data_IF_543487630465
#
_entry.id   IF_543487630465
#
_cell.length_a   1.000
_cell.length_b   1.000
_cell.length_c   1.000
_cell.angle_alpha   90.00
_cell.angle_beta   90.00
_cell.angle_gamma   90.00
#
_symmetry.space_group_name_H-M   'P 1'
#
loop_
_entity.id
_entity.type
_entity.pdbx_description
1 polymer ?
#
# COMPACT_ATOMS: atom_id res chain seq x y z
N UNK A 1 -35.57 -8.32 38.90
CA UNK A 1 -34.23 -8.07 38.42
C UNK A 1 -33.47 -8.32 36.80
N UNK A 2 -32.99 -7.79 36.33
CA UNK A 2 -32.55 -7.63 34.82
C UNK A 2 -31.97 -8.14 34.89
N UNK A 3 -31.42 -9.62 33.64
CA UNK A 3 -30.84 -10.58 33.89
C UNK A 3 -30.18 -9.98 31.96
N UNK A 4 -30.37 -8.71 31.77
CA UNK A 4 -29.96 -8.23 30.31
C UNK A 4 -28.49 -7.33 30.45
N UNK A 5 -28.06 -7.68 31.43
CA UNK A 5 -26.84 -6.54 31.54
C UNK A 5 -25.39 -7.36 31.09
N UNK A 6 -25.51 -8.35 30.56
CA UNK A 6 -23.97 -9.31 30.42
C UNK A 6 -23.81 -9.65 28.65
N UNK A 7 -24.21 -8.70 27.99
CA UNK A 7 -23.89 -9.32 26.34
C UNK A 7 -23.48 -8.10 25.98
N UNK A 8 -22.41 -7.46 26.52
CA UNK A 8 -21.97 -6.39 25.47
C UNK A 8 -20.52 -7.08 25.31
N UNK A 9 -19.82 -7.83 24.18
CA UNK A 9 -18.28 -7.58 24.31
C UNK A 9 -18.08 -6.80 24.13
N UNK A 10 -16.90 -5.88 24.52
CA UNK A 10 -16.31 -4.71 24.33
C UNK A 10 -15.31 -5.61 22.73
N UNK A 11 -15.83 -5.32 21.90
CA UNK A 11 -15.18 -5.45 20.71
C UNK A 11 -14.15 -4.36 20.65
N UNK A 12 -12.94 -4.50 21.41
CA UNK A 12 -11.69 -4.19 21.52
C UNK A 12 -10.66 -4.59 20.14
N UNK A 13 -11.02 -3.75 19.25
CA UNK A 13 -10.13 -3.60 17.79
C UNK A 13 -8.98 -3.83 18.13
N UNK A 14 -8.50 -5.45 17.75
CA UNK A 14 -6.98 -5.27 17.94
C UNK A 14 -6.27 -4.18 17.24
N UNK A 15 -4.66 -4.44 16.98
CA UNK A 15 -4.04 -3.43 16.48
C UNK A 15 -3.73 -4.40 15.13
N UNK A 16 -4.13 -5.23 14.77
CA UNK A 16 -3.61 -5.99 13.13
C UNK A 16 -5.31 -5.17 12.64
N UNK A 17 -6.68 -5.80 13.13
CA UNK A 17 -7.51 -4.83 12.87
C UNK A 17 -7.55 -3.76 12.55
N UNK A 18 -6.78 -2.60 13.44
CA UNK A 18 -6.85 -1.22 13.35
C UNK A 18 -6.06 -1.04 11.99
N UNK A 19 -4.88 -1.26 12.24
CA UNK A 19 -4.23 -1.41 11.09
C UNK A 19 -4.47 -1.80 9.30
N UNK A 20 -4.94 -2.98 9.46
CA UNK A 20 -5.64 -3.61 8.43
C UNK A 20 -6.62 -2.43 7.50
N UNK A 21 -7.56 -1.97 9.23
CA UNK A 21 -8.46 -1.18 8.54
C UNK A 21 -8.34 0.13 7.68
N UNK A 22 -6.80 0.67 7.92
CA UNK A 22 -5.94 1.86 7.59
C UNK A 22 -5.93 1.64 6.44
N UNK A 23 -5.26 0.73 6.10
CA UNK A 23 -4.43 0.24 5.23
C UNK A 23 -5.39 -0.08 3.45
N UNK A 24 -6.52 -0.85 4.44
CA UNK A 24 -7.48 -0.83 3.25
C UNK A 24 -8.62 0.43 2.63
N UNK A 25 -8.55 1.58 4.06
CA UNK A 25 -9.23 2.57 3.74
C UNK A 25 -8.24 3.76 3.25
N UNK A 26 -6.91 4.01 2.89
CA UNK A 26 -6.22 4.25 1.99
C UNK A 26 -6.02 3.64 0.63
N UNK A 27 -6.56 2.50 -0.06
CA UNK A 27 -6.40 2.12 -0.92
C UNK A 27 -8.06 2.65 -1.43
N UNK A 28 -9.17 2.89 -0.91
CA UNK A 28 -10.21 3.18 -1.01
C UNK A 28 -10.12 4.39 -1.51
N UNK A 29 -9.61 5.02 0.12
CA UNK A 29 -9.34 6.69 -0.78
C UNK A 29 -8.46 7.30 -1.76
N UNK A 30 -7.33 5.91 -2.16
CA UNK A 30 -6.26 6.59 -3.18
C UNK A 30 -7.39 6.60 -4.66
N UNK A 31 -7.99 4.90 -4.87
CA UNK A 31 -9.05 4.70 -5.73
C UNK A 31 -9.87 6.03 -5.89
N UNK A 32 -10.81 6.47 -4.56
CA UNK A 32 -11.79 7.54 -5.26
C UNK A 32 -10.85 9.18 -5.23
N UNK A 33 -9.83 9.09 -5.28
CA UNK A 33 -9.33 10.58 -5.28
C UNK A 33 -9.39 10.73 -6.77
N UNK A 34 -10.06 12.13 -7.30
CA UNK A 34 -9.82 12.54 -8.40
C UNK A 34 -9.80 13.95 -8.86
N UNK A 35 -9.45 14.54 -9.70
CA UNK A 35 -8.95 13.86 -11.28
C UNK A 35 -7.78 12.91 -11.18
N UNK A 36 -7.55 12.16 -11.24
CA UNK A 36 -5.89 11.57 -11.15
C UNK A 36 -5.47 11.53 -12.57
N UNK A 37 -4.80 11.86 -13.48
CA UNK A 37 -4.54 12.09 -14.88
C UNK A 37 -3.49 10.08 -15.10
N UNK A 38 -4.88 9.73 -16.49
CA UNK A 38 -4.20 8.65 -16.78
C UNK A 38 -4.82 7.24 -15.87
N UNK A 39 -4.90 7.51 -14.35
CA UNK A 39 -5.71 6.51 -13.71
C UNK A 39 -6.77 6.34 -13.16
N UNK A 40 -7.56 5.25 -12.50
CA UNK A 40 -9.06 5.01 -11.87
C UNK A 40 -8.99 6.07 -11.23
N UNK A 41 -10.35 6.76 -11.51
CA UNK A 41 -10.84 7.65 -10.69
C UNK A 41 -12.47 7.51 -10.57
N UNK A 42 -13.19 8.34 -9.80
CA UNK A 42 -14.36 8.54 -9.53
C UNK A 42 -15.65 9.06 -11.08
N UNK A 43 -14.46 9.62 -12.21
CA UNK A 43 -14.61 10.06 -13.54
C UNK A 43 -15.18 8.68 -14.46
N UNK A 44 -13.87 7.76 -14.19
CA UNK A 44 -13.75 6.52 -15.05
C UNK A 44 -12.50 5.68 -14.81
N UNK A 45 -12.08 5.34 -15.70
CA UNK A 45 -11.10 3.76 -15.89
C UNK A 45 -9.56 4.57 -16.04
N UNK A 46 -9.67 5.85 -16.63
CA UNK A 46 -8.53 6.24 -17.35
C UNK A 46 -8.05 5.88 -18.62
N UNK A 47 -6.78 6.00 -18.57
CA UNK A 47 -6.44 4.94 -19.73
C UNK A 47 -6.09 3.26 -19.54
N UNK A 48 -7.58 2.87 -18.42
CA UNK A 48 -7.34 1.63 -18.76
C UNK A 48 -8.24 0.68 -19.12
N UNK A 49 -8.45 -0.06 -19.70
CA UNK A 49 -9.43 -1.23 -20.43
C UNK A 49 -9.78 -2.11 -20.00
N UNK A 50 -9.00 -3.02 -18.51
CA UNK A 50 -9.51 -3.80 -17.70
C UNK A 50 -9.63 -3.84 -16.32
N UNK A 51 -9.56 -2.15 -15.95
CA UNK A 51 -9.54 -1.44 -14.40
C UNK A 51 -10.88 -0.71 -14.48
N UNK A 52 -11.85 -0.66 -13.41
CA UNK A 52 -12.69 0.30 -13.28
C UNK A 52 -12.84 0.35 -11.59
N UNK A 53 -13.69 1.53 -11.09
CA UNK A 53 -13.42 2.05 -9.33
C UNK A 53 -13.90 0.82 -8.86
N UNK A 54 -14.99 0.05 -9.21
CA UNK A 54 -15.71 -0.96 -8.68
C UNK A 54 -14.55 -2.02 -8.40
N UNK A 55 -13.87 -2.41 -9.14
CA UNK A 55 -12.96 -3.89 -9.23
C UNK A 55 -11.98 -3.04 -8.18
N UNK A 56 -11.28 -1.57 -8.14
CA UNK A 56 -10.37 -1.32 -7.57
C UNK A 56 -10.80 -1.72 -5.68
N UNK A 57 -11.79 -1.29 -5.46
CA UNK A 57 -12.82 -1.16 -4.00
C UNK A 57 -12.99 -2.89 -3.46
N UNK A 58 -13.72 -3.78 -4.93
CA UNK A 58 -13.46 -4.93 -4.15
C UNK A 58 -11.78 -5.79 -3.81
N UNK A 59 -11.56 -5.81 -5.06
CA UNK A 59 -9.68 -5.95 -4.57
C UNK A 59 -9.01 -4.98 -2.87
N UNK A 60 -9.26 -3.95 -2.83
CA UNK A 60 -9.07 -3.00 -1.65
C UNK A 60 -9.43 -3.75 -1.00
N UNK A 61 -10.59 -4.65 -0.98
CA UNK A 61 -11.42 -5.43 0.62
C UNK A 61 -10.60 -6.72 0.68
N UNK A 62 -10.61 -7.02 -0.13
CA UNK A 62 -10.51 -8.59 -0.25
C UNK A 62 -9.01 -8.50 0.11
N UNK A 63 -7.97 -7.73 0.48
CA UNK A 63 -6.70 -7.50 1.09
C UNK A 63 -6.52 -7.37 2.70
N UNK A 64 -7.68 -7.07 3.07
CA UNK A 64 -7.89 -6.81 4.59
C UNK A 64 -7.55 -7.70 5.53
N UNK A 65 -7.40 -9.12 4.80
CA UNK A 65 -7.12 -10.08 6.17
C UNK A 65 -5.67 -10.44 5.56
N UNK A 66 -4.76 -10.03 4.70
CA UNK A 66 -3.12 -10.29 4.50
C UNK A 66 -2.92 -9.22 5.29
N UNK A 67 -2.92 -7.73 5.10
CA UNK A 67 -2.76 -6.42 5.95
C UNK A 67 -2.73 -6.72 7.55
N UNK A 68 -3.96 -7.27 7.88
CA UNK A 68 -3.87 -8.14 9.40
C UNK A 68 -2.74 -8.62 9.76
N UNK A 69 -3.02 -10.48 9.15
CA UNK A 69 -1.64 -10.76 9.18
C UNK A 69 0.01 -10.66 9.06
N UNK A 70 0.11 -9.46 8.29
CA UNK A 70 1.36 -8.87 8.04
C UNK A 70 1.59 -8.48 9.82
N UNK A 71 0.97 -7.65 9.73
CA UNK A 71 0.66 -6.93 11.31
C UNK A 71 0.80 -7.91 11.95
N UNK A 72 0.02 -8.63 12.51
CA UNK A 72 -0.14 -9.95 13.86
C UNK A 72 1.17 -10.94 13.28
N UNK A 73 1.87 -11.14 12.68
CA UNK A 73 3.14 -11.70 11.92
C UNK A 73 4.28 -10.67 12.73
N UNK A 74 4.13 -9.56 12.83
CA UNK A 74 5.16 -8.78 13.08
C UNK A 74 5.04 -8.80 14.57
N UNK A 75 3.75 -8.26 14.87
CA UNK A 75 3.73 -8.55 16.45
C UNK A 75 4.17 -9.89 17.38
N UNK A 76 4.09 -10.92 16.69
CA UNK A 76 4.33 -11.96 17.38
C UNK A 76 6.07 -12.38 16.87
N UNK A 77 6.52 -11.71 16.03
CA UNK A 77 7.84 -11.44 16.33
C UNK A 77 8.80 -11.30 16.92
N UNK A 78 8.18 -9.40 17.31
CA UNK A 78 8.66 -8.62 18.05
C UNK A 78 10.16 -7.58 17.30
N UNK A 79 10.64 -8.28 16.38
CA UNK A 79 11.57 -8.34 15.63
C UNK A 79 11.94 -8.31 13.94
N UNK A 80 12.70 -7.39 13.43
CA UNK A 80 12.97 -7.17 12.26
C UNK A 80 14.03 -8.43 11.76
N UNK A 81 13.99 -9.50 11.52
CA UNK A 81 14.93 -10.70 11.06
C UNK A 81 14.21 -11.59 9.38
N UNK A 82 15.13 -12.07 9.14
CA UNK A 82 14.44 -13.22 7.77
C UNK A 82 13.07 -13.76 8.51
N UNK A 83 13.11 -14.61 9.29
CA UNK A 83 11.79 -14.99 9.27
C UNK A 83 10.70 -13.95 9.01
N UNK A 84 10.52 -13.08 9.54
CA UNK A 84 9.32 -11.89 9.53
C UNK A 84 9.30 -11.82 8.31
N UNK A 85 10.52 -11.31 7.53
CA UNK A 85 10.78 -10.81 6.19
C UNK A 85 9.97 -12.12 5.31
N UNK A 86 10.11 -13.82 5.10
CA UNK A 86 9.61 -14.96 4.82
C UNK A 86 8.33 -14.74 4.69
N UNK A 87 7.61 -14.59 6.54
CA UNK A 87 5.90 -14.76 6.49
C UNK A 87 5.92 -12.87 6.36
N UNK A 88 5.96 -12.27 5.69
CA UNK A 88 5.74 -11.26 5.55
C UNK A 88 5.42 -11.05 3.83
N UNK A 89 6.39 -12.08 3.52
CA UNK A 89 6.29 -12.03 1.71
C UNK A 89 5.64 -13.19 1.28
N UNK A 90 5.37 -14.31 2.21
CA UNK A 90 4.37 -15.30 1.94
C UNK A 90 3.09 -15.02 2.26
N UNK A 91 2.47 -14.21 2.80
CA UNK A 91 1.45 -13.59 2.92
C UNK A 91 1.00 -12.87 2.29
N UNK A 92 2.34 -11.64 1.49
CA UNK A 92 1.98 -11.12 0.47
C UNK A 92 1.58 -11.47 -1.07
N UNK A 93 2.05 -12.80 -1.28
CA UNK A 93 1.84 -13.37 -2.08
C UNK A 93 0.45 -14.60 -2.33
N UNK A 94 -0.11 -14.91 -1.05
CA UNK A 94 -1.32 -15.46 -0.82
C UNK A 94 -2.37 -13.65 -0.84
N UNK A 95 -2.07 -12.74 -0.51
CA UNK A 95 -2.83 -11.69 -1.30
C UNK A 95 -2.53 -11.52 -2.00
N UNK A 96 -2.12 -11.49 -3.08
CA UNK A 96 -1.41 -11.09 -4.50
C UNK A 96 -2.80 -12.48 -4.89
N UNK A 97 -2.26 -13.63 -4.79
CA UNK A 97 -3.60 -14.54 -5.14
C UNK A 97 -4.95 -14.25 -5.14
N UNK A 98 -5.31 -14.17 -3.88
CA UNK A 98 -6.33 -13.26 -3.22
C UNK A 98 -7.21 -12.08 -4.42
N UNK A 99 -6.36 -11.16 -3.98
CA UNK A 99 -6.63 -9.87 -5.41
C UNK A 99 -6.90 -10.45 -6.28
N UNK A 100 -5.94 -10.96 -7.48
CA UNK A 100 -6.25 -12.20 -8.83
C UNK A 100 -7.36 -12.96 -9.31
N UNK A 101 -8.08 -13.72 -7.78
CA UNK A 101 -9.10 -14.33 -7.71
C UNK A 101 -10.42 -13.42 -7.77
N UNK A 102 -10.17 -12.21 -7.35
CA UNK A 102 -11.46 -11.16 -7.06
C UNK A 102 -11.80 -10.31 -8.06
N UNK A 103 -10.59 -9.83 -8.69
CA UNK A 103 -10.29 -9.36 -9.62
C UNK A 103 -10.36 -9.92 -11.46
N UNK A 104 -10.61 -11.81 -11.15
CA UNK A 104 -10.84 -12.12 -12.50
C UNK A 104 -9.30 -12.17 -13.32
N UNK A 105 -7.85 -12.24 -12.39
CA UNK A 105 -6.86 -11.93 -12.92
C UNK A 105 -6.41 -10.19 -12.94
N UNK A 106 -7.19 -9.19 -13.32
CA UNK A 106 -6.57 -8.33 -13.38
C UNK A 106 -5.66 -7.54 -11.80
N UNK A 107 -4.85 -7.37 -12.00
CA UNK A 107 -4.02 -6.52 -11.72
C UNK A 107 -4.17 -5.07 -10.98
N UNK A 108 -4.56 -5.30 -9.87
CA UNK A 108 -5.03 -3.91 -9.01
C UNK A 108 -4.26 -3.16 -8.31
N UNK A 109 -3.47 -4.02 -7.24
CA UNK A 109 -2.69 -3.45 -6.39
C UNK A 109 -1.50 -4.14 -5.76
N UNK A 110 -0.96 -4.81 -6.41
CA UNK A 110 0.54 -5.96 -6.48
C UNK A 110 1.69 -5.05 -5.65
N UNK A 111 1.63 -3.49 -6.25
CA UNK A 111 2.41 -2.42 -5.53
C UNK A 111 1.92 -2.19 -4.07
N UNK A 112 0.80 -1.97 -4.03
CA UNK A 112 0.33 -1.52 -2.57
C UNK A 112 0.39 -2.43 -1.56
N UNK A 113 0.26 -4.00 -1.96
CA UNK A 113 0.44 -5.05 -0.74
C UNK A 113 1.84 -5.40 -0.46
N UNK A 114 2.86 -4.97 -1.28
CA UNK A 114 4.06 -4.23 -0.74
C UNK A 114 4.49 -3.47 -0.11
N UNK A 115 3.96 -2.14 -0.46
CA UNK A 115 4.19 -1.33 0.71
C UNK A 115 3.41 -1.10 1.51
N UNK A 116 2.07 -1.31 1.37
CA UNK A 116 1.09 -1.20 2.94
C UNK A 116 1.53 -2.45 3.81
N UNK A 117 1.72 -3.41 3.02
CA UNK A 117 1.99 -4.60 3.42
C UNK A 117 3.24 -4.22 4.60
N UNK A 118 4.43 -3.96 4.23
CA UNK A 118 5.84 -3.27 4.63
C UNK A 118 5.28 -2.25 6.11
N UNK A 119 4.74 -1.43 5.81
CA UNK A 119 4.18 -0.56 6.43
C UNK A 119 3.41 -0.98 7.52
N UNK A 120 2.18 -1.73 7.43
CA UNK A 120 1.44 -2.52 8.77
C UNK A 120 2.15 -3.32 9.13
N UNK A 121 3.17 -3.83 8.63
CA UNK A 121 4.28 -4.86 10.14
C UNK A 121 5.08 -4.09 10.58
N UNK A 122 5.48 -2.79 9.77
CA UNK A 122 6.67 -1.62 10.44
C UNK A 122 5.95 -1.28 11.82
N UNK A 123 4.57 -0.59 11.49
CA UNK A 123 4.04 0.08 12.38
C UNK A 123 3.33 -1.21 13.70
N UNK A 124 3.27 -2.45 13.07
CA UNK A 124 3.07 -3.62 14.82
C UNK A 124 4.27 -3.18 16.03
N UNK A 125 5.12 -3.52 14.81
CA UNK A 125 6.49 -3.81 15.21
C UNK A 125 7.27 -3.07 16.86
N UNK A 126 6.29 -1.66 16.56
CA UNK A 126 6.50 -0.86 18.28
C UNK A 126 5.35 0.46 17.93
N UNK A 127 4.37 0.63 18.69
CA UNK A 127 3.53 1.24 18.37
C UNK A 127 3.68 2.49 19.11
N UNK A 128 4.79 2.60 20.25
CA UNK A 128 5.19 3.81 20.97
C UNK A 128 5.77 4.65 19.95
N UNK A 129 5.98 4.30 18.94
CA UNK A 129 6.53 5.32 18.04
C UNK A 129 6.79 4.81 16.76
N UNK A 130 4.83 5.88 16.82
CA UNK A 130 4.07 5.63 15.16
C UNK A 130 4.61 7.20 14.27
N UNK A 131 6.02 7.64 14.24
CA UNK A 131 6.04 9.07 13.52
C UNK A 131 6.16 8.05 12.34
N UNK A 132 5.61 8.92 11.32
CA UNK A 132 5.95 8.59 9.87
C UNK A 132 6.93 7.85 9.39
N UNK A 133 8.08 8.32 9.84
CA UNK A 133 9.97 8.60 9.51
C UNK A 133 10.12 7.31 10.42
N UNK A 134 9.54 6.97 11.42
CA UNK A 134 9.83 5.35 12.08
C UNK A 134 8.83 4.33 11.50
N UNK A 135 8.47 4.60 11.20
CA UNK A 135 7.48 3.58 10.63
C UNK A 135 8.58 2.95 9.11
N UNK A 136 8.36 4.45 8.62
CA UNK A 136 9.21 3.87 6.77
C UNK A 136 11.01 3.73 6.93
N UNK A 137 11.36 3.91 8.17
CA UNK A 137 12.69 3.44 8.49
C UNK A 137 12.91 1.51 8.75
N UNK A 138 11.52 1.71 9.41
CA UNK A 138 11.53 0.17 9.74
C UNK A 138 11.00 -0.64 8.96
N UNK A 139 9.98 -0.07 7.51
CA UNK A 139 9.67 -1.03 6.96
C UNK A 139 10.67 -1.01 5.40
N UNK A 140 11.92 -0.26 5.63
CA UNK A 140 12.64 -0.33 4.49
C UNK A 140 14.23 -1.11 5.05
N UNK A 141 14.22 -1.20 6.81
CA UNK A 141 14.82 -2.32 7.49
C UNK A 141 14.66 -4.11 6.57
N UNK A 142 13.03 -3.54 6.33
CA UNK A 142 12.61 -5.29 6.49
C UNK A 142 12.57 -5.60 4.99
N UNK A 143 12.41 -4.28 3.89
CA UNK A 143 12.47 -4.38 2.54
C UNK A 143 14.05 -4.65 1.96
N UNK A 144 15.30 -4.62 2.85
CA UNK A 144 16.45 -4.72 2.66
C UNK A 144 16.50 -6.24 2.97
N UNK A 145 15.71 -7.17 3.90
CA UNK A 145 16.14 -8.18 4.05
C UNK A 145 15.45 -9.35 2.76
N UNK A 146 16.32 -10.07 2.20
CA UNK A 146 16.14 -11.41 1.25
C UNK A 146 14.99 -11.92 1.45
N UNK A 147 13.95 -12.14 0.63
CA UNK A 147 13.24 -12.89 0.73
C UNK A 147 13.29 -14.27 0.06
N UNK A 148 14.02 -15.17 0.64
CA UNK A 148 14.51 -16.10 0.13
C UNK A 148 13.29 -17.58 -0.74
N UNK A 149 12.09 -17.30 -0.23
CA UNK A 149 11.07 -17.80 -0.68
C UNK A 149 10.39 -17.04 -1.91
N UNK A 150 11.04 -16.18 -2.12
CA UNK A 150 10.30 -15.06 -3.60
C UNK A 150 10.59 -15.48 -4.65
N UNK A 151 9.66 -16.29 -5.27
CA UNK A 151 10.43 -17.15 -6.71
C UNK A 151 10.94 -16.08 -7.46
N UNK A 152 11.50 -16.50 -8.70
CA UNK A 152 12.35 -15.86 -9.33
C UNK A 152 11.39 -15.21 -10.63
N UNK A 153 11.01 -14.21 -10.21
CA UNK A 153 10.28 -13.18 -11.49
C UNK A 153 10.72 -12.39 -12.09
N UNK A 154 11.30 -12.60 -12.98
CA UNK A 154 12.10 -12.09 -13.69
C UNK A 154 10.93 -11.02 -14.90
N UNK A 155 9.69 -11.29 -14.55
CA UNK A 155 9.07 -10.95 -15.80
C UNK A 155 7.73 -9.93 -15.26
N UNK A 156 7.79 -9.18 -13.90
CA UNK A 156 6.94 -8.39 -13.72
C UNK A 156 7.00 -7.08 -14.60
N UNK A 157 5.69 -6.77 -14.63
CA UNK A 157 5.46 -5.21 -15.98
C UNK A 157 6.18 -3.96 -15.16
N UNK A 158 6.48 -4.07 -14.00
CA UNK A 158 7.66 -2.81 -13.23
C UNK A 158 8.94 -3.53 -13.21
N UNK A 159 9.20 -4.60 -13.36
CA UNK A 159 10.97 -4.68 -13.57
C UNK A 159 11.35 -4.89 -15.07
N UNK A 160 10.25 -4.54 -15.36
CA UNK A 160 10.16 -4.16 -17.82
C UNK A 160 10.76 -3.19 -17.42
N UNK A 161 9.95 -2.23 -17.22
CA UNK A 161 9.73 -0.52 -17.40
C UNK A 161 10.62 -0.07 -16.26
N UNK A 162 11.43 -0.58 -15.40
CA UNK A 162 12.54 -0.40 -14.72
C UNK A 162 13.60 -0.67 -15.11
N UNK A 163 13.93 -1.98 -15.99
CA UNK A 163 14.56 -2.18 -17.22
C UNK A 163 14.86 -1.33 -18.07
N UNK A 164 13.54 -1.34 -18.84
CA UNK A 164 13.54 -0.07 -20.15
C UNK A 164 13.93 1.19 -20.09
N UNK A 165 13.67 2.08 -18.72
CA UNK A 165 14.10 3.58 -18.34
C UNK A 165 14.95 3.60 -17.61
N UNK A 166 15.31 2.39 -16.54
CA UNK A 166 16.90 2.65 -15.58
C UNK A 166 16.00 3.48 -14.47
N UNK A 167 14.38 3.39 -14.01
CA UNK A 167 14.01 4.11 -13.33
C UNK A 167 13.61 3.17 -11.64
N UNK A 168 13.53 3.67 -10.79
CA UNK A 168 13.49 2.91 -9.85
C UNK A 168 12.01 2.65 -9.30
N UNK A 169 11.60 1.40 -9.19
CA UNK A 169 10.43 0.85 -8.85
C UNK A 169 10.05 0.80 -7.45
N UNK A 170 8.77 0.33 -6.95
CA UNK A 170 8.07 0.41 -5.62
C UNK A 170 9.09 -0.37 -4.74
N UNK A 171 9.74 -1.36 -4.85
CA UNK A 171 10.38 -2.35 -3.87
C UNK A 171 11.94 -1.08 -3.93
N UNK A 172 12.33 -0.03 -4.77
CA UNK A 172 13.84 0.60 -4.50
C UNK A 172 13.20 1.89 -3.14
N UNK A 173 11.74 2.37 -3.40
CA UNK A 173 11.42 3.40 -2.81
C UNK A 173 11.22 2.67 -1.12
N UNK A 174 10.70 1.47 -1.27
CA UNK A 174 10.43 1.05 -0.30
C UNK A 174 11.79 0.31 0.79
N UNK A 175 12.78 0.40 0.10
CA UNK A 175 14.28 0.11 0.66
C UNK A 175 14.97 1.44 1.11
N UNK A 176 14.66 2.63 0.20
CA UNK A 176 15.18 3.94 0.72
C UNK A 176 14.13 4.50 1.94
N UNK A 177 12.98 3.85 1.98
CA UNK A 177 12.71 4.36 3.39
C UNK A 177 10.99 5.44 3.15
N UNK A 178 10.85 5.06 1.55
CA UNK A 178 9.53 6.11 0.63
C UNK A 178 10.01 7.24 0.92
N UNK A 179 11.16 8.17 0.27
CA UNK A 179 11.29 9.41 0.54
C UNK A 179 10.53 10.60 -0.45
N UNK A 180 10.14 9.36 -1.16
CA UNK A 180 8.99 10.31 -1.94
C UNK A 180 7.45 10.79 -1.29
N UNK A 181 7.03 9.80 -0.58
CA UNK A 181 6.35 9.90 0.63
C UNK A 181 6.56 10.82 2.03
N UNK A 182 7.55 10.80 2.67
CA UNK A 182 8.38 11.05 3.64
C UNK A 182 8.86 12.71 3.76
N UNK A 183 9.69 12.69 2.14
CA UNK A 183 10.09 14.18 2.01
C UNK A 183 9.20 15.01 1.33
N UNK A 184 7.85 14.42 0.12
CA UNK A 184 7.41 15.16 -0.58
C UNK A 184 5.86 15.62 -0.17
N UNK A 185 5.47 14.45 -0.62
CA UNK A 185 3.95 14.33 0.01
C UNK A 185 3.38 14.24 1.49
N UNK A 186 3.73 13.95 2.51
CA UNK A 186 3.47 14.45 3.71
C UNK A 186 3.71 15.80 3.83
N UNK A 187 4.96 16.57 3.91
CA UNK A 187 5.01 18.09 3.64
C UNK A 187 4.40 18.69 2.80
N UNK A 188 4.27 18.29 1.74
CA UNK A 188 3.18 19.11 0.92
C UNK A 188 1.52 18.84 1.09
N UNK A 189 1.25 17.46 1.77
CA UNK A 189 -0.31 17.79 2.44
C UNK A 189 -0.34 18.27 3.51
N UNK A 190 0.48 18.64 4.44
CA UNK A 190 0.35 19.71 5.32
C UNK A 190 0.51 20.97 4.91
N UNK A 191 1.08 21.51 3.82
CA UNK A 191 1.30 22.36 3.34
C UNK A 191 -0.46 22.93 3.08
N UNK A 192 -1.06 22.35 2.37
CA UNK A 192 -1.95 22.58 1.44
C UNK A 192 -3.64 22.75 3.01
N UNK A 193 -3.23 21.58 3.90
CA UNK A 193 -4.24 21.49 4.72
C UNK A 193 -3.82 22.85 5.52
N UNK A 194 -2.91 23.33 5.87
CA UNK A 194 -2.57 24.79 6.49
C UNK A 194 -2.98 25.64 5.84
N UNK A 195 -2.92 25.73 4.62
CA UNK A 195 -3.94 27.04 3.39
C UNK A 195 -5.08 26.44 2.89
N UNK A 196 -5.63 26.08 3.35
CA UNK A 196 -7.15 25.87 3.71
C UNK A 196 -7.49 25.09 2.28
N UNK A 197 -6.92 24.46 1.20
CA UNK A 197 -7.58 23.55 0.19
C UNK A 197 -8.69 23.00 0.50
N UNK A 198 -8.79 22.28 1.29
CA UNK A 198 -9.61 21.40 1.52
C UNK A 198 -9.42 19.99 1.17
N UNK A 199 -9.70 18.56 1.81
CA UNK A 199 -8.99 17.90 1.65
C UNK A 199 -8.65 16.92 0.33
N UNK A 200 -9.54 17.22 -0.35
CA UNK A 200 -9.63 16.40 -1.94
C UNK A 200 -8.52 16.82 -2.76
N UNK A 201 -8.60 18.28 -2.26
CA UNK A 201 -7.18 18.89 -2.94
C UNK A 201 -5.84 18.90 -2.43
N UNK A 202 -5.74 18.76 -0.93
CA UNK A 202 -4.66 18.95 -0.50
C UNK A 202 -3.85 17.12 -0.99
N UNK A 203 -5.12 16.20 -0.60
CA UNK A 203 -4.61 15.02 -1.44
C UNK A 203 -3.93 15.38 -2.54
N UNK A 204 -4.62 15.47 -3.70
CA UNK A 204 -4.41 15.78 -4.73
C UNK A 204 -3.01 16.38 -4.96
N UNK A 205 -2.80 17.85 -4.10
CA UNK A 205 -1.02 18.07 -3.93
C UNK A 205 0.16 17.32 -3.71
N UNK A 206 -0.46 16.60 -2.69
CA UNK A 206 0.25 15.40 -2.21
C UNK A 206 1.12 14.60 -3.17
N UNK A 207 -0.19 14.33 -4.00
CA UNK A 207 0.10 12.66 -4.95
C UNK A 207 0.57 13.34 -6.45
N UNK A 208 0.42 15.15 -6.78
CA UNK A 208 1.59 15.33 -7.97
C UNK A 208 2.89 15.45 -7.08
N UNK A 209 3.18 15.75 -6.21
CA UNK A 209 4.14 15.91 -5.38
C UNK A 209 4.85 14.52 -5.50
N UNK A 210 4.20 13.45 -5.36
CA UNK A 210 5.36 12.44 -5.21
C UNK A 210 5.49 12.54 -7.14
N UNK A 211 4.29 12.15 -8.09
CA UNK A 211 4.95 12.21 -9.06
C UNK A 211 5.93 13.35 -9.77
N UNK A 212 6.53 13.91 -9.02
CA UNK A 212 7.75 15.05 -9.41
C UNK A 212 8.99 13.92 -9.19
N UNK A 213 8.38 13.48 -8.71
CA UNK A 213 10.19 12.51 -7.90
C UNK A 213 10.12 10.76 -8.12
N UNK A 214 8.74 10.04 -8.23
CA UNK A 214 8.58 9.34 -8.52
C UNK A 214 8.01 8.81 -9.85
N UNK A 215 8.91 7.68 -10.82
CA UNK A 215 8.62 7.75 -12.09
C UNK A 215 7.57 6.28 -11.66
N UNK A 216 6.10 6.74 -11.88
CA UNK A 216 5.17 5.68 -11.94
C UNK A 216 5.62 4.51 -13.34
N UNK A 217 5.65 3.46 -12.82
CA UNK A 217 5.96 2.29 -13.55
C UNK A 217 4.86 1.68 -14.28
N UNK A 218 3.81 2.28 -13.49
CA UNK A 218 2.07 2.14 -14.41
C UNK A 218 1.64 2.88 -15.44
N UNK A 219 1.96 3.86 -15.03
CA UNK A 219 1.63 5.45 -15.81
C UNK A 219 2.82 5.09 -17.20
N UNK A 220 3.95 4.76 -16.97
CA UNK A 220 5.36 4.22 -17.90
C UNK A 220 4.91 3.10 -18.67
N UNK A 221 4.05 2.13 -18.23
CA UNK A 221 4.04 0.90 -18.83
C UNK A 221 2.48 0.93 -19.76
N UNK A 222 1.70 1.76 -19.18
CA UNK A 222 0.35 2.54 -20.02
C UNK A 222 0.86 2.82 -21.23
N UNK A 223 2.12 3.65 -21.00
CA UNK A 223 2.47 4.24 -22.73
C UNK A 223 2.98 3.54 -23.68
N UNK A 224 3.58 2.45 -22.92
CA UNK A 224 4.29 1.40 -24.14
C UNK A 224 3.34 0.66 -24.85
N UNK A 225 1.96 0.30 -24.15
CA UNK A 225 0.84 0.03 -24.77
C UNK A 225 0.08 1.03 -25.83
N UNK A 226 0.11 2.04 -25.60
CA UNK A 226 -0.63 2.60 -26.15
C UNK A 226 0.60 3.54 -27.54
N UNK A 227 1.80 3.32 -27.88
CA UNK A 227 2.61 3.36 -28.68
C UNK A 227 2.31 2.45 -29.34
#
# INVERSE_FOLDING_TARGET
MNALTALQPQLSLSLGDWLADLAVDALIDEADLSPKPGLVDRRGSGAHTDLHLGLMHASALALWPSFKAMAEAAQQRGEIDLHLRADVGRIGREGEEEMLRVTGGVNTHRGAIWALGLLSAAAALDVRELTPAQVALRAARLALLDDRAAPFTGASHGAQVCRLYGVHGARAEAQLGFPAVIQQALPQLARSRAAGAGEQNARLDALLAIMTQLADTCVLYLSLIHI
#
